data_IF_163458814564
#
_entry.id   IF_163458814564
#
_cell.length_a   1.000
_cell.length_b   1.000
_cell.length_c   1.000
_cell.angle_alpha   90.00
_cell.angle_beta   90.00
_cell.angle_gamma   90.00
#
_symmetry.space_group_name_H-M   'P 1'
#
loop_
_entity.id
_entity.type
_entity.pdbx_description
1 polymer ?
#
# COMPACT_ATOMS: atom_id res chain seq x y z
N UNK A 1 3.85 0.79 3.80
CA UNK A 1 5.32 1.23 4.06
C UNK A 1 5.61 0.04 3.60
N UNK A 2 6.73 -0.11 3.09
CA UNK A 2 7.59 -1.37 2.41
C UNK A 2 8.39 -1.77 3.57
N UNK A 3 9.28 -2.47 3.80
CA UNK A 3 10.39 -2.78 4.94
C UNK A 3 11.58 -1.90 4.38
N UNK A 4 11.82 -1.23 3.34
CA UNK A 4 12.90 -0.95 3.00
C UNK A 4 12.71 0.74 3.13
N UNK A 5 11.20 0.88 3.90
CA UNK A 5 11.00 2.50 4.14
C UNK A 5 11.08 2.63 5.88
N UNK A 6 11.31 1.31 6.06
CA UNK A 6 11.24 1.21 7.99
C UNK A 6 12.99 1.03 8.08
N UNK A 7 13.19 1.02 9.24
CA UNK A 7 14.99 0.66 9.73
C UNK A 7 14.93 -1.03 9.38
N UNK A 8 14.16 -1.92 8.97
CA UNK A 8 14.34 -3.23 9.13
C UNK A 8 15.89 -3.75 8.40
N UNK A 9 14.97 -3.49 6.83
CA UNK A 9 16.09 -3.78 5.55
C UNK A 9 17.89 -3.31 6.22
N UNK A 10 17.51 -2.00 6.74
CA UNK A 10 18.87 -2.12 6.98
C UNK A 10 19.51 -2.40 8.43
N UNK A 11 19.01 -2.59 9.28
CA UNK A 11 19.21 -3.21 10.41
C UNK A 11 19.81 -5.12 10.06
N UNK A 12 19.27 -5.34 9.29
CA UNK A 12 19.82 -6.73 8.68
C UNK A 12 20.94 -6.75 7.75
N UNK A 13 21.44 -5.53 7.14
CA UNK A 13 22.37 -5.25 6.39
C UNK A 13 21.36 -5.42 4.82
N UNK A 14 20.32 -5.75 4.61
CA UNK A 14 20.23 -6.16 3.90
C UNK A 14 20.16 -4.73 2.48
N UNK A 15 20.16 -5.12 0.69
CA UNK A 15 20.36 -4.29 -0.12
C UNK A 15 18.81 -4.06 -0.50
N UNK A 16 18.09 -3.08 -0.39
CA UNK A 16 16.67 -2.73 -0.88
C UNK A 16 15.84 -3.89 -1.91
N UNK A 17 16.91 -3.59 -2.98
CA UNK A 17 16.65 -4.70 -4.30
C UNK A 17 16.75 -6.18 -3.37
N UNK A 18 17.22 -6.63 -2.89
CA UNK A 18 17.23 -7.99 -2.15
C UNK A 18 15.81 -8.65 -1.97
N UNK A 19 15.38 -9.98 -2.19
CA UNK A 19 13.82 -10.04 -1.92
C UNK A 19 14.19 -10.72 -0.24
N UNK A 20 15.15 -10.52 0.26
CA UNK A 20 14.65 -10.67 2.13
C UNK A 20 14.75 -9.12 2.19
N UNK A 21 14.67 -7.88 1.57
CA UNK A 21 14.30 -6.60 1.92
C UNK A 21 12.36 -6.75 1.32
N UNK A 22 11.67 -7.38 1.78
CA UNK A 22 10.26 -7.61 1.55
C UNK A 22 10.24 -6.19 0.27
N UNK A 23 9.44 -6.50 -0.99
CA UNK A 23 8.91 -5.55 -1.38
C UNK A 23 7.25 -6.50 -2.09
N UNK A 24 6.39 -5.03 -2.39
CA UNK A 24 5.23 -6.00 -3.32
C UNK A 24 5.10 -5.05 -4.18
N UNK A 25 4.65 -5.59 -5.39
CA UNK A 25 3.76 -4.57 -6.49
C UNK A 25 2.51 -5.06 -6.75
N UNK A 26 1.48 -4.10 -6.62
CA UNK A 26 -0.09 -4.22 -7.01
C UNK A 26 -0.31 -3.51 -7.79
N UNK A 27 -0.67 -3.99 -9.22
CA UNK A 27 -1.45 -3.34 -10.20
C UNK A 27 -2.88 -3.57 -10.40
N UNK A 28 -3.25 -2.43 -11.12
CA UNK A 28 -4.69 -2.45 -11.15
C UNK A 28 -5.19 -1.17 -11.75
N UNK A 29 -6.24 -0.51 -11.38
CA UNK A 29 -6.65 0.59 -11.79
C UNK A 29 -7.46 1.86 -10.48
N UNK A 30 -6.49 3.36 -10.65
CA UNK A 30 -6.63 4.16 -9.64
C UNK A 30 -7.96 4.94 -9.99
N UNK A 31 -9.18 4.53 -8.95
CA UNK A 31 -10.65 5.17 -9.35
C UNK A 31 -10.69 6.19 -8.19
N UNK A 32 -11.65 7.35 -8.30
CA UNK A 32 -12.27 7.93 -7.70
C UNK A 32 -13.39 7.40 -6.58
N UNK A 33 -12.81 7.45 -5.06
CA UNK A 33 -13.54 6.85 -3.98
C UNK A 33 -15.14 7.15 -3.71
N UNK A 34 -16.26 6.44 -3.53
CA UNK A 34 -17.54 6.69 -3.59
C UNK A 34 -17.99 7.23 -2.64
N UNK A 35 -19.09 7.87 -2.11
CA UNK A 35 -19.71 8.68 -1.67
C UNK A 35 -20.00 7.78 -0.25
N UNK A 36 -19.93 6.64 -0.06
CA UNK A 36 -20.22 5.55 1.11
C UNK A 36 -18.73 4.99 1.45
N UNK A 37 -17.59 5.15 1.17
CA UNK A 37 -16.57 5.29 1.33
C UNK A 37 -15.66 6.07 1.90
N UNK A 38 -15.96 7.35 1.30
CA UNK A 38 -15.24 9.03 1.79
C UNK A 38 -14.92 8.83 2.78
N UNK A 39 -15.69 8.83 3.96
CA UNK A 39 -15.16 8.77 5.35
C UNK A 39 -14.40 8.01 5.97
N UNK A 40 -14.33 6.85 5.28
CA UNK A 40 -13.34 5.88 5.60
C UNK A 40 -11.97 5.71 4.65
N UNK A 41 -11.84 6.69 3.95
CA UNK A 41 -10.88 6.96 3.36
C UNK A 41 -10.22 8.27 3.68
N UNK A 42 -11.00 9.01 3.82
CA UNK A 42 -10.44 10.25 4.78
C UNK A 42 -9.71 10.13 6.19
N UNK A 43 -10.47 9.55 6.77
CA UNK A 43 -10.03 8.79 8.15
C UNK A 43 -9.00 7.87 8.01
N UNK A 44 -8.62 7.17 7.31
CA UNK A 44 -7.47 5.93 7.06
C UNK A 44 -6.05 6.65 6.15
N UNK A 45 -6.56 8.02 6.00
CA UNK A 45 -5.54 8.72 5.21
C UNK A 45 -4.67 9.89 6.31
N UNK A 46 -5.75 10.49 7.13
CA UNK A 46 -5.62 11.48 7.90
C UNK A 46 -4.75 10.89 8.95
N UNK A 47 -5.41 9.80 9.70
CA UNK A 47 -4.62 9.22 11.05
C UNK A 47 -3.13 9.21 10.47
N UNK A 48 -3.00 8.44 9.52
CA UNK A 48 -1.33 8.26 8.47
C UNK A 48 -0.86 9.67 8.22
N UNK A 49 -1.22 10.46 7.68
CA UNK A 49 -1.12 11.65 7.24
C UNK A 49 -1.50 13.18 7.63
N UNK A 50 -0.90 12.81 8.68
CA UNK A 50 -2.13 14.55 9.30
C UNK A 50 -2.09 15.63 8.97
N UNK A 51 -0.85 16.03 7.92
CA UNK A 51 -0.49 17.06 6.90
C UNK A 51 -1.57 17.09 6.24
N UNK A 52 -2.21 16.04 5.55
CA UNK A 52 -3.33 16.64 4.58
C UNK A 52 -4.40 16.92 5.17
N UNK A 53 -4.84 17.33 6.37
CA UNK A 53 -6.21 17.95 7.05
C UNK A 53 -5.53 19.48 6.86
N UNK A 54 -4.30 20.13 6.44
CA UNK A 54 -3.94 21.53 6.39
C UNK A 54 -3.77 21.90 4.62
N UNK A 55 -3.72 20.90 4.01
CA UNK A 55 -3.52 21.12 2.42
C UNK A 55 -4.26 22.18 1.63
N UNK A 56 -4.01 22.85 1.18
CA UNK A 56 -5.01 23.68 0.64
C UNK A 56 -5.90 23.59 -0.44
N UNK A 57 -7.28 23.99 0.05
CA UNK A 57 -8.39 23.65 -0.64
C UNK A 57 -8.48 24.00 -2.12
N UNK A 58 -7.84 24.82 -2.60
CA UNK A 58 -7.84 25.32 -3.98
C UNK A 58 -7.41 24.39 -4.67
N UNK A 59 -6.68 23.22 -4.72
CA UNK A 59 -6.31 22.49 -5.41
C UNK A 59 -7.05 21.29 -5.75
N UNK A 60 -8.63 21.18 -5.19
CA UNK A 60 -9.46 20.24 -5.45
C UNK A 60 -9.24 18.86 -5.67
N UNK A 61 -8.24 18.71 -3.93
CA UNK A 61 -7.98 17.43 -3.77
C UNK A 61 -9.15 15.98 -4.00
N UNK A 62 -9.49 14.92 -3.90
CA UNK A 62 -10.22 13.95 -3.88
C UNK A 62 -9.53 13.23 -3.04
N UNK A 63 -10.13 11.81 -2.71
CA UNK A 63 -9.97 10.53 -1.93
C UNK A 63 -10.01 9.43 -3.82
N UNK A 64 -8.91 9.13 -3.45
CA UNK A 64 -8.73 7.74 -4.68
C UNK A 64 -8.37 6.42 -4.14
N UNK A 65 -8.53 5.31 -4.85
CA UNK A 65 -8.22 3.74 -4.69
C UNK A 65 -8.00 3.42 -5.44
N UNK A 66 -6.77 2.02 -5.21
CA UNK A 66 -6.54 0.87 -6.31
C UNK A 66 -7.25 0.37 -6.35
N UNK A 67 -7.97 -0.11 -7.57
CA UNK A 67 -8.57 -1.36 -7.32
C UNK A 67 -8.22 -1.84 -8.50
N UNK A 68 -7.27 -3.26 -6.92
CA UNK A 68 -5.96 -4.10 -7.19
C UNK A 68 -6.77 -5.29 -7.90
N UNK A 69 -6.26 -5.96 -9.26
CA UNK A 69 -6.05 -6.83 -10.04
C UNK A 69 -5.00 -7.96 -10.33
N UNK A 70 -4.16 -7.59 -9.69
CA UNK A 70 -2.54 -8.35 -9.80
C UNK A 70 -1.67 -7.97 -8.41
N UNK A 71 -1.31 -8.92 -7.78
CA UNK A 71 -0.38 -8.65 -6.72
C UNK A 71 1.11 -9.75 -7.48
N UNK A 72 2.04 -9.02 -6.87
CA UNK A 72 3.18 -9.70 -6.91
C UNK A 72 4.22 -9.52 -5.76
N UNK A 73 4.37 -10.69 -5.02
CA UNK A 73 5.56 -10.76 -3.26
C UNK A 73 6.53 -11.27 -3.44
N UNK A 74 7.34 -10.24 -3.60
CA UNK A 74 8.84 -10.48 -3.18
C UNK A 74 9.74 -10.51 -2.07
N UNK A 75 9.28 -11.55 -1.54
CA UNK A 75 9.74 -12.09 0.16
C UNK A 75 11.09 -13.18 0.04
N UNK A 76 11.28 -13.50 -0.89
CA UNK A 76 12.06 -15.16 -0.95
C UNK A 76 12.66 -14.83 -2.21
N UNK A 77 14.07 -15.99 -2.11
CA UNK A 77 14.67 -16.32 -3.40
C UNK A 77 13.87 -17.42 -3.67
N UNK A 78 13.96 -17.36 -5.80
CA UNK A 78 12.87 -18.04 -6.53
C UNK A 78 12.18 -17.10 -7.34
N UNK A 79 12.35 -16.23 -7.27
CA UNK A 79 11.17 -15.36 -7.85
C UNK A 79 9.54 -15.04 -7.22
N UNK A 80 8.53 -14.48 -7.98
CA UNK A 80 7.29 -13.42 -6.96
C UNK A 80 6.50 -14.41 -7.37
N UNK A 81 6.13 -14.19 -6.25
CA UNK A 81 4.71 -15.14 -5.65
C UNK A 81 3.30 -14.07 -6.03
N UNK A 82 2.81 -14.99 -6.97
CA UNK A 82 1.36 -14.37 -7.28
C UNK A 82 0.55 -14.37 -6.78
N UNK A 83 -0.27 -13.73 -5.82
CA UNK A 83 -1.30 -13.36 -4.91
C UNK A 83 -2.32 -12.70 -5.66
N UNK A 84 -3.76 -13.66 -5.78
CA UNK A 84 -5.10 -13.12 -6.15
C UNK A 84 -5.29 -12.00 -5.27
N UNK A 85 -6.58 -10.64 -5.89
CA UNK A 85 -7.07 -10.12 -5.02
C UNK A 85 -8.04 -10.41 -3.40
N UNK A 86 -8.77 -12.11 -4.09
CA UNK A 86 -9.73 -12.72 -3.10
C UNK A 86 -8.35 -13.12 -1.87
N UNK A 87 -7.96 -13.52 -2.15
CA UNK A 87 -6.19 -14.43 -1.00
C UNK A 87 -6.00 -13.06 -0.50
N UNK A 88 -5.61 -11.32 -0.91
CA UNK A 88 -5.32 -10.12 -0.02
C UNK A 88 -6.44 -10.09 1.01
N UNK A 89 -7.59 -9.97 0.39
CA UNK A 89 -8.55 -9.41 0.84
C UNK A 89 -8.86 -9.98 2.17
N UNK A 90 -8.81 -11.68 1.40
CA UNK A 90 -9.49 -13.03 2.94
C UNK A 90 -8.31 -13.19 3.64
N UNK A 91 -7.56 -12.34 4.30
CA UNK A 91 -7.01 -12.82 5.20
C UNK A 91 -7.37 -11.96 6.29
N UNK A 92 -7.27 -13.04 7.45
CA UNK A 92 -7.43 -12.69 9.15
C UNK A 92 -5.68 -12.43 9.85
N UNK A 93 -5.58 -11.28 10.11
CA UNK A 93 -4.54 -11.09 11.10
C UNK A 93 -4.48 -12.06 12.65
N UNK A 94 -3.67 -13.00 12.73
CA UNK A 94 -3.80 -13.53 14.18
C UNK A 94 -2.97 -12.52 15.36
#
# INVERSE_FOLDING_TARGET
MSLAQTVYCRNHGFDPQSPLCVHIMMSGTVTKVNKTEEDYARDSLFVRHPEMKHWPSSHNWFFAKLKISRIWVLDYFGGPKVVTPEEYFNVTLQ
#
